data_IF_356170914492
#
_entry.id   IF_356170914492
#
_cell.length_a   1.000
_cell.length_b   1.000
_cell.length_c   1.000
_cell.angle_alpha   90.00
_cell.angle_beta   90.00
_cell.angle_gamma   90.00
#
_symmetry.space_group_name_H-M   'P 1'
#
loop_
_entity.id
_entity.type
_entity.pdbx_description
1 polymer ?
#
# COMPACT_ATOMS: atom_id res chain seq x y z
N UNK A 1 -21.73 3.54 -1.28
CA UNK A 1 -20.61 3.89 -2.25
C UNK A 1 -20.07 2.48 -3.11
N UNK A 2 -19.64 2.19 -4.08
CA UNK A 2 -19.65 1.70 -5.10
C UNK A 2 -17.82 0.93 -5.31
N UNK A 3 -17.70 0.15 -5.84
CA UNK A 3 -15.95 -0.65 -5.43
C UNK A 3 -15.65 0.35 -6.98
N UNK A 4 -16.33 0.74 -7.68
CA UNK A 4 -15.86 1.86 -9.02
C UNK A 4 -15.57 3.58 -8.09
N UNK A 5 -15.84 3.68 -6.94
CA UNK A 5 -15.91 4.91 -6.78
C UNK A 5 -14.62 5.22 -5.56
N UNK A 6 -14.05 4.27 -4.89
CA UNK A 6 -12.65 3.98 -4.33
C UNK A 6 -11.41 2.98 -5.07
N UNK A 7 -11.83 2.75 -6.40
CA UNK A 7 -10.79 2.07 -7.11
C UNK A 7 -9.08 2.69 -7.11
N UNK A 8 -9.37 3.80 -7.50
CA UNK A 8 -8.39 4.73 -7.20
C UNK A 8 -7.15 4.91 -6.07
N UNK A 9 -7.60 4.87 -4.90
CA UNK A 9 -7.85 4.71 -3.69
C UNK A 9 -7.39 3.31 -3.24
N UNK A 10 -7.23 2.13 -3.58
CA UNK A 10 -7.08 1.30 -2.92
C UNK A 10 -5.77 0.60 -4.48
N UNK A 11 -5.80 1.30 -5.28
CA UNK A 11 -4.40 1.64 -6.31
C UNK A 11 -3.76 2.08 -5.95
N UNK A 12 -3.60 2.97 -4.93
CA UNK A 12 -2.69 4.10 -4.78
C UNK A 12 -1.11 3.39 -4.31
N UNK A 13 -0.16 3.95 -4.60
CA UNK A 13 1.23 3.27 -4.18
C UNK A 13 1.34 3.08 -2.83
N UNK A 14 2.15 2.71 -1.68
CA UNK A 14 2.30 2.42 -0.53
C UNK A 14 3.43 3.07 0.18
N UNK A 15 3.32 4.10 0.82
CA UNK A 15 4.78 4.85 1.53
C UNK A 15 5.73 3.70 1.60
N UNK A 16 7.07 4.07 1.22
CA UNK A 16 8.06 3.23 0.59
C UNK A 16 8.44 2.51 1.59
N UNK A 17 8.43 3.17 3.09
CA UNK A 17 8.87 2.11 4.13
C UNK A 17 7.93 1.18 4.39
N UNK A 18 6.57 0.89 3.71
CA UNK A 18 5.91 -0.29 4.27
C UNK A 18 6.37 -1.08 3.13
N UNK A 19 7.28 -0.95 1.84
CA UNK A 19 7.42 -1.86 1.41
C UNK A 19 8.87 -2.22 1.47
N UNK A 20 8.64 -3.54 1.48
CA UNK A 20 9.74 -4.95 2.33
C UNK A 20 10.53 -5.26 0.80
N UNK A 21 11.30 -5.75 0.75
CA UNK A 21 12.61 -6.65 -0.25
C UNK A 21 12.91 -8.00 0.68
N UNK A 22 12.00 -9.34 -0.53
CA UNK A 22 12.62 -10.28 -0.54
C UNK A 22 13.81 -10.75 -1.19
N UNK A 23 14.44 -11.74 -1.03
CA UNK A 23 15.21 -12.39 -1.85
C UNK A 23 14.69 -13.30 -2.80
N UNK A 24 14.24 -13.71 -3.99
CA UNK A 24 13.69 -15.02 -4.66
C UNK A 24 14.87 -15.94 -5.22
N UNK A 25 16.08 -15.62 -5.74
CA UNK A 25 16.84 -16.40 -6.92
C UNK A 25 18.82 -15.89 -6.15
N UNK A 26 19.03 -16.95 -6.06
CA UNK A 26 20.81 -15.68 -5.66
C UNK A 26 21.67 -16.73 -7.06
N UNK A 27 22.51 -15.87 -7.01
CA UNK A 27 23.33 -16.30 -7.82
C UNK A 27 24.32 -17.38 -7.18
N UNK A 28 25.07 -18.64 -8.22
CA UNK A 28 26.02 -19.58 -7.44
C UNK A 28 26.97 -19.87 -6.15
N UNK A 29 27.53 -18.51 -6.39
CA UNK A 29 28.05 -18.06 -5.17
C UNK A 29 27.70 -17.40 -3.79
N UNK A 30 26.03 -17.13 -3.87
CA UNK A 30 25.52 -16.41 -3.05
C UNK A 30 25.54 -15.02 -2.59
N UNK A 31 26.57 -14.30 -3.73
CA UNK A 31 27.11 -12.55 -3.66
C UNK A 31 25.66 -11.87 -3.98
N UNK A 32 25.33 -11.83 -4.69
CA UNK A 32 24.16 -11.61 -5.36
C UNK A 32 22.83 -12.08 -5.11
N UNK A 33 21.56 -11.84 -4.98
CA UNK A 33 20.29 -11.82 -4.80
C UNK A 33 19.61 -11.12 -5.98
N UNK A 34 18.78 -11.62 -6.82
CA UNK A 34 17.30 -11.07 -7.34
C UNK A 34 16.28 -11.06 -6.59
N UNK A 35 15.91 -9.91 -5.97
CA UNK A 35 15.13 -9.20 -5.01
C UNK A 35 13.73 -9.20 -5.64
N UNK A 36 12.26 -9.32 -4.80
CA UNK A 36 11.43 -8.85 -5.17
C UNK A 36 11.03 -7.66 -3.67
N UNK A 37 10.00 -6.98 -4.02
CA UNK A 37 9.13 -6.00 -3.41
C UNK A 37 7.68 -6.80 -2.74
N UNK A 38 7.57 -6.09 -1.34
CA UNK A 38 6.11 -6.62 -1.75
C UNK A 38 5.65 -6.09 -0.04
N UNK A 39 4.57 -6.07 0.24
CA UNK A 39 4.10 -5.28 1.01
C UNK A 39 3.45 -6.73 2.25
N UNK A 40 3.09 -6.21 3.99
CA UNK A 40 2.95 -7.25 4.51
C UNK A 40 1.20 -6.88 4.88
N UNK A 41 0.56 -7.88 5.12
CA UNK A 41 -0.81 -8.19 5.07
C UNK A 41 -1.18 -7.41 6.12
N UNK A 42 -0.66 -6.47 7.23
CA UNK A 42 -1.12 -5.68 7.56
C UNK A 42 -1.27 -4.24 6.57
N UNK A 43 -0.76 -3.80 6.31
CA UNK A 43 -0.88 -2.80 5.20
C UNK A 43 -1.65 -2.64 4.07
N UNK A 44 -1.92 -4.13 3.77
CA UNK A 44 -3.56 -4.28 3.19
C UNK A 44 -4.40 -4.14 3.89
N UNK A 45 -4.94 -4.98 5.16
CA UNK A 45 -5.76 -4.60 6.10
C UNK A 45 -6.13 -3.24 6.25
N UNK A 46 -4.58 -2.30 6.70
CA UNK A 46 -4.81 -0.49 7.16
C UNK A 46 -5.52 -0.11 6.11
N UNK A 47 -4.94 -0.15 4.93
CA UNK A 47 -5.64 -0.01 3.75
C UNK A 47 -7.54 0.02 3.25
N UNK A 48 -7.37 -1.67 3.66
CA UNK A 48 -8.87 -1.31 3.41
C UNK A 48 -9.65 -0.67 4.55
N UNK A 49 -8.80 -0.69 6.05
CA UNK A 49 -10.04 -0.25 6.98
C UNK A 49 -10.08 1.29 6.39
N UNK A 50 -8.85 2.09 5.93
CA UNK A 50 -9.31 3.32 6.06
C UNK A 50 -9.82 4.05 4.84
N UNK A 51 -10.26 2.82 3.63
CA UNK A 51 -11.35 3.28 2.44
C UNK A 51 -12.69 2.73 2.84
N UNK A 52 -13.04 1.64 3.06
CA UNK A 52 -14.00 0.74 3.70
C UNK A 52 -14.25 -0.42 4.86
N UNK A 53 -14.42 0.63 5.83
CA UNK A 53 -14.02 -0.04 7.20
C UNK A 53 -14.62 -0.90 7.33
N UNK A 54 -16.63 -0.78 7.24
CA UNK A 54 -17.35 -1.69 7.35
C UNK A 54 -17.95 -2.43 6.17
N UNK A 55 -17.48 -2.57 5.66
CA UNK A 55 -17.30 -2.96 3.81
C UNK A 55 -16.38 -3.67 3.49
N UNK A 56 -15.43 -4.15 3.86
CA UNK A 56 -14.51 -5.70 4.00
C UNK A 56 -14.59 -6.65 4.67
N UNK A 57 -14.63 -7.88 4.16
CA UNK A 57 -14.46 -9.37 4.80
C UNK A 57 -13.42 -10.07 4.48
N UNK A 58 -13.07 -11.07 4.92
CA UNK A 58 -11.43 -12.09 4.24
C UNK A 58 -12.50 -13.00 5.08
N UNK A 59 -12.50 -14.55 4.42
CA UNK A 59 -12.98 -15.58 4.73
C UNK A 59 -11.61 -17.00 4.17
N UNK A 60 -11.08 -17.66 4.65
CA UNK A 60 -10.17 -18.47 4.37
C UNK A 60 -10.89 -20.48 4.34
N UNK A 61 -10.17 -20.64 3.65
CA UNK A 61 -10.90 -22.24 3.67
C UNK A 61 -9.31 -22.95 3.43
N UNK A 62 -9.03 -24.00 4.46
CA UNK A 62 -7.65 -24.65 4.52
C UNK A 62 -7.98 -25.88 3.23
N UNK A 63 -6.42 -25.68 2.25
CA UNK A 63 -7.06 -26.49 1.20
C UNK A 63 -6.20 -28.14 2.26
N UNK A 64 -6.77 -28.98 1.73
CA UNK A 64 -6.15 -30.47 2.31
C UNK A 64 -5.43 -31.09 1.55
N UNK A 65 -4.26 -31.59 1.71
CA UNK A 65 -3.29 -32.55 1.52
C UNK A 65 -2.37 -31.93 -0.10
N UNK A 66 -2.19 -30.76 0.33
CA UNK A 66 -1.12 -30.01 -0.11
C UNK A 66 0.38 -30.18 0.32
N UNK A 67 1.35 -30.26 -0.27
CA UNK A 67 2.73 -30.46 0.16
C UNK A 67 3.48 -29.09 1.66
N UNK A 68 2.66 -27.87 1.44
CA UNK A 68 2.61 -26.66 2.00
C UNK A 68 1.74 -26.34 2.59
N UNK A 69 1.16 -25.38 3.45
CA UNK A 69 0.58 -25.50 4.59
C UNK A 69 -0.46 -24.07 3.11
N UNK A 70 -1.80 -24.79 2.95
CA UNK A 70 -1.92 -23.58 1.19
C UNK A 70 -3.90 -23.29 1.76
N UNK A 71 -4.23 -22.15 2.03
CA UNK A 71 -5.67 -21.68 1.87
C UNK A 71 -6.41 -21.12 0.78
N UNK A 72 -7.23 -21.20 0.44
CA UNK A 72 -8.17 -20.89 -0.52
C UNK A 72 -8.51 -19.28 0.29
N UNK A 73 -7.98 -17.86 -0.13
CA UNK A 73 -8.42 -17.03 0.66
C UNK A 73 -9.81 -16.30 -0.55
N UNK A 74 -11.04 -15.63 0.34
CA UNK A 74 -12.24 -15.35 -0.38
C UNK A 74 -12.23 -13.66 -0.10
N UNK A 75 -11.48 -11.95 -0.29
CA UNK A 75 -11.97 -11.25 0.14
C UNK A 75 -12.89 -10.84 -0.92
N UNK A 76 -14.28 -9.84 0.30
CA UNK A 76 -15.03 -9.17 -0.25
C UNK A 76 -14.79 -7.48 0.31
N UNK A 77 -14.79 -6.73 -0.90
CA UNK A 77 -14.84 -5.43 -0.61
C UNK A 77 -16.12 -4.49 -1.93
N UNK A 78 -17.12 -3.98 -0.38
CA UNK A 78 -18.37 -3.72 -0.96
C UNK A 78 -18.86 -3.84 -1.76
N UNK A 79 -19.29 -5.84 -1.51
CA UNK A 79 -20.16 -6.33 -2.30
C UNK A 79 -19.17 -7.31 -3.13
N UNK A 80 -18.06 -6.91 -4.02
CA UNK A 80 -17.61 -8.06 -5.00
C UNK A 80 -16.61 -8.67 -4.40
N UNK A 81 -16.59 -10.16 -4.47
CA UNK A 81 -15.68 -10.93 -3.86
C UNK A 81 -14.64 -11.37 -4.83
N UNK A 82 -13.54 -11.68 -4.00
CA UNK A 82 -12.27 -12.42 -5.48
C UNK A 82 -11.65 -13.42 -4.59
N UNK A 83 -10.75 -14.48 -5.02
CA UNK A 83 -10.63 -15.13 -4.57
C UNK A 83 -9.30 -15.79 -5.37
N UNK A 84 -8.07 -16.24 -4.19
CA UNK A 84 -7.11 -16.31 -4.55
C UNK A 84 -6.29 -17.64 -3.74
N UNK A 85 -5.24 -18.59 -3.87
CA UNK A 85 -4.88 -18.97 -3.35
C UNK A 85 -3.41 -18.62 -2.65
N UNK A 86 -3.17 -18.76 -1.36
CA UNK A 86 -2.12 -18.22 -0.67
C UNK A 86 -1.21 -19.77 0.07
N UNK A 87 0.30 -19.73 -0.38
CA UNK A 87 0.50 -20.62 0.29
C UNK A 87 1.89 -20.42 1.47
N UNK A 88 2.30 -21.09 2.23
CA UNK A 88 3.53 -20.60 3.14
C UNK A 88 4.59 -21.32 2.82
N UNK A 89 5.53 -20.16 2.43
CA UNK A 89 6.92 -20.62 1.88
C UNK A 89 7.73 -21.17 2.70
N UNK A 90 8.40 -21.64 2.16
CA UNK A 90 9.54 -22.46 3.09
C UNK A 90 10.34 -22.26 3.97
N UNK A 91 10.86 -22.76 4.90
CA UNK A 91 11.91 -22.64 5.97
C UNK A 91 11.48 -21.54 7.25
N UNK A 92 9.97 -21.06 7.28
CA UNK A 92 9.84 -20.86 8.32
C UNK A 92 8.10 -21.26 8.65
N UNK A 93 8.09 -22.28 9.59
CA UNK A 93 7.45 -23.01 10.11
C UNK A 93 5.89 -22.90 9.08
N UNK A 94 5.60 -23.48 8.37
CA UNK A 94 4.61 -23.97 7.47
C UNK A 94 3.26 -23.70 7.65
N UNK A 95 2.94 -22.63 8.15
CA UNK A 95 2.07 -22.51 9.13
C UNK A 95 0.60 -21.98 8.34
N UNK A 96 0.05 -21.70 8.42
CA UNK A 96 -1.97 -21.67 8.40
C UNK A 96 -1.80 -19.92 8.20
N UNK A 97 -0.95 -19.16 9.43
CA UNK A 97 -0.78 -18.02 8.98
C UNK A 97 -0.03 -17.26 8.15
N UNK A 98 0.50 -17.80 7.70
CA UNK A 98 1.86 -17.44 6.36
C UNK A 98 0.88 -17.45 5.15
N UNK A 99 0.31 -18.66 5.09
CA UNK A 99 -0.90 -18.63 3.89
C UNK A 99 -1.84 -17.79 3.68
N UNK A 100 -2.63 -17.94 4.76
CA UNK A 100 -3.82 -16.68 5.31
C UNK A 100 -2.68 -15.59 4.82
N UNK A 101 -2.02 -15.29 5.30
CA UNK A 101 -1.63 -13.67 4.78
C UNK A 101 -0.94 -13.68 3.49
N UNK A 102 -0.51 -14.87 2.30
CA UNK A 102 -0.11 -14.55 1.50
C UNK A 102 -1.54 -14.83 0.58
N UNK A 103 -2.41 -15.42 0.78
CA UNK A 103 -3.72 -15.36 0.25
C UNK A 103 -4.65 -14.16 0.09
N UNK A 104 -4.56 -13.58 1.29
CA UNK A 104 -5.03 -12.08 1.68
C UNK A 104 -4.53 -11.49 0.88
N UNK A 105 -3.22 -11.33 0.49
CA UNK A 105 -1.92 -9.81 -0.46
C UNK A 105 -2.81 -10.61 -1.96
N UNK A 106 -2.58 -11.73 -1.74
CA UNK A 106 -3.41 -12.35 -3.81
C UNK A 106 -4.77 -12.04 -3.78
N UNK A 107 -5.70 -11.82 -3.09
CA UNK A 107 -6.93 -11.45 -3.13
C UNK A 107 -6.54 -10.07 -3.60
N UNK A 108 -5.92 -9.30 -2.45
CA UNK A 108 -6.11 -7.92 -2.59
C UNK A 108 -4.99 -7.46 -3.79
N UNK A 109 -4.44 -7.95 -4.70
CA UNK A 109 -3.94 -7.76 -5.67
C UNK A 109 -4.98 -7.54 -7.01
N UNK A 110 -6.15 -8.63 -7.11
CA UNK A 110 -6.67 -8.37 -7.55
C UNK A 110 -7.67 -7.13 -8.03
N UNK A 111 -7.78 -6.83 -6.90
CA UNK A 111 -8.21 -5.34 -6.22
C UNK A 111 -7.47 -4.15 -6.72
N UNK A 112 -6.00 -4.57 -7.13
CA UNK A 112 -5.60 -3.52 -7.50
C UNK A 112 -4.46 -3.03 -6.48
N UNK A 113 -4.73 -3.47 -4.99
CA UNK A 113 -3.75 -3.13 -4.16
C UNK A 113 -2.43 -3.70 -3.96
N UNK A 114 -1.73 -3.05 -4.30
CA UNK A 114 0.25 -3.40 -4.22
C UNK A 114 0.10 -4.16 -5.65
N UNK A 115 -1.03 -4.03 -6.95
CA UNK A 115 -0.46 -4.73 -8.21
C UNK A 115 0.67 -4.03 -8.76
N UNK A 116 0.69 -2.54 -8.40
CA UNK A 116 1.85 -2.06 -9.30
C UNK A 116 3.72 -2.57 -9.02
N UNK A 117 3.43 -2.97 -7.52
CA UNK A 117 4.74 -3.90 -7.51
C UNK A 117 5.05 -5.12 -8.27
N UNK A 118 4.33 -5.64 -8.79
CA UNK A 118 4.52 -6.52 -10.06
C UNK A 118 5.40 -6.18 -11.08
N UNK A 119 4.88 -4.85 -11.52
CA UNK A 119 5.56 -3.96 -12.40
C UNK A 119 7.27 -3.42 -12.15
N UNK A 120 7.67 -3.52 -11.01
CA UNK A 120 8.95 -3.34 -11.12
C UNK A 120 9.61 -3.81 -11.73
N UNK A 121 11.24 -3.48 -11.89
CA UNK A 121 11.49 -4.10 -12.52
C UNK A 121 12.64 -5.24 -11.99
N UNK A 122 13.11 -6.39 -12.45
CA UNK A 122 13.68 -7.44 -11.63
C UNK A 122 14.96 -6.92 -11.33
N UNK A 123 15.35 -6.77 -10.26
CA UNK A 123 16.82 -6.27 -10.25
C UNK A 123 17.88 -7.32 -8.77
N UNK A 124 19.09 -7.11 -9.69
CA UNK A 124 20.00 -7.74 -8.81
C UNK A 124 20.75 -7.28 -7.29
N UNK A 125 20.57 -7.53 -6.64
CA UNK A 125 21.83 -6.25 -5.43
C UNK A 125 22.77 -7.35 -4.85
N UNK A 126 23.61 -6.79 -4.57
CA UNK A 126 24.75 -7.63 -3.42
C UNK A 126 23.80 -7.75 -2.52
N UNK A 127 24.33 -9.12 -1.87
CA UNK A 127 23.95 -9.80 -0.40
C UNK A 127 24.64 -10.42 0.29
N UNK A 128 24.22 -9.89 1.55
CA UNK A 128 24.89 -10.48 2.90
C UNK A 128 24.50 -11.45 2.99
N UNK A 129 25.27 -12.77 3.12
CA UNK A 129 24.41 -14.16 3.52
C UNK A 129 24.62 -14.44 4.70
N UNK A 130 25.57 -14.27 5.73
CA UNK A 130 25.28 -14.21 7.00
C UNK A 130 24.48 -13.15 7.64
N UNK A 131 23.85 -12.22 6.68
CA UNK A 131 22.79 -10.90 7.80
C UNK A 131 21.91 -11.51 7.05
N UNK A 132 21.66 -12.68 6.21
CA UNK A 132 20.48 -12.37 5.09
C UNK A 132 19.56 -11.33 4.75
N UNK A 133 20.08 -10.40 4.50
CA UNK A 133 19.95 -8.83 3.67
C UNK A 133 20.36 -8.73 2.29
N UNK A 134 19.98 -7.49 1.96
CA UNK A 134 20.74 -6.65 1.08
C UNK A 134 21.57 -5.92 1.72
N UNK A 135 23.02 -5.83 0.73
CA UNK A 135 23.95 -4.85 1.78
C UNK A 135 23.37 -3.44 1.11
N UNK A 136 22.79 -2.87 0.39
CA UNK A 136 22.26 -1.78 -0.40
C UNK A 136 20.39 -1.42 -0.44
N UNK A 137 19.94 -1.39 0.46
CA UNK A 137 18.38 -1.46 0.24
C UNK A 137 18.12 -0.57 -1.13
N UNK A 138 17.46 -1.63 -2.02
CA UNK A 138 16.75 -0.98 -3.17
C UNK A 138 15.73 0.23 -2.68
N UNK A 139 15.85 0.81 -3.54
CA UNK A 139 14.65 2.09 -3.74
C UNK A 139 13.61 1.86 -4.65
N UNK A 140 12.64 2.29 -4.29
CA UNK A 140 11.37 2.24 -5.24
C UNK A 140 11.85 3.41 -6.64
N UNK A 141 11.25 3.19 -7.59
CA UNK A 141 11.74 4.39 -8.67
C UNK A 141 10.35 5.23 -8.40
N UNK A 142 10.29 6.81 -8.74
CA UNK A 142 9.43 7.52 -8.23
C UNK A 142 7.75 7.53 -8.91
N UNK A 143 7.76 6.89 -9.80
CA UNK A 143 6.18 6.38 -10.50
C UNK A 143 5.56 5.19 -9.04
N UNK A 144 6.37 4.33 -8.39
CA UNK A 144 5.60 3.44 -7.70
C UNK A 144 6.60 4.43 -6.15
N UNK A 145 6.16 5.07 -5.59
CA UNK A 145 6.06 6.21 -4.60
C UNK A 145 4.81 7.06 -4.57
N UNK A 146 4.00 7.47 -3.16
CA UNK A 146 3.25 8.24 -3.04
C UNK A 146 3.69 9.30 -3.83
N UNK A 147 2.46 10.22 -4.23
CA UNK A 147 2.82 11.50 -4.64
C UNK A 147 3.57 12.80 -3.61
N UNK A 148 2.99 12.27 -2.39
CA UNK A 148 3.91 13.14 -1.08
C UNK A 148 5.26 12.88 -0.84
N UNK A 149 5.48 11.49 -1.44
CA UNK A 149 6.90 11.56 -1.34
C UNK A 149 7.69 11.15 -2.57
N UNK A 150 6.60 11.96 -4.12
CA UNK A 150 7.48 11.99 -5.16
C UNK A 150 8.52 13.78 -4.91
N UNK A 151 7.61 14.49 -4.48
CA UNK A 151 7.88 15.82 -4.75
C UNK A 151 8.69 16.23 -3.18
N UNK A 152 9.81 17.13 -3.96
CA UNK A 152 10.43 18.21 -2.48
C UNK A 152 9.63 18.86 -2.05
N UNK A 153 8.22 19.22 -2.36
CA UNK A 153 7.24 19.75 -2.05
C UNK A 153 6.36 19.08 -0.93
N UNK A 154 6.34 17.97 -0.83
CA UNK A 154 5.83 16.88 0.08
C UNK A 154 6.03 16.54 1.20
N UNK A 155 7.19 16.51 1.25
CA UNK A 155 7.81 16.14 2.69
C UNK A 155 7.65 17.83 3.37
N UNK A 156 7.89 19.07 3.00
CA UNK A 156 7.51 20.11 3.24
C UNK A 156 6.15 20.56 3.87
N UNK A 157 4.61 19.86 3.34
CA UNK A 157 3.55 19.79 3.13
C UNK A 157 3.11 18.95 4.19
N UNK A 158 4.22 17.76 4.33
CA UNK A 158 3.66 16.76 5.34
C UNK A 158 4.14 17.35 6.80
N UNK A 159 5.44 17.90 6.53
CA UNK A 159 5.84 18.79 7.54
C UNK A 159 5.11 19.33 8.01
N UNK A 160 5.04 20.27 7.50
CA UNK A 160 3.79 21.76 7.65
C UNK A 160 2.71 20.88 8.26
N UNK A 161 2.06 19.87 7.51
CA UNK A 161 0.52 19.14 8.43
C UNK A 161 0.76 18.44 9.98
N UNK A 162 1.95 17.89 10.09
CA UNK A 162 2.27 17.39 11.23
C UNK A 162 2.87 18.79 12.10
N UNK A 163 3.00 19.56 12.20
CA UNK A 163 3.41 20.82 13.20
C UNK A 163 1.76 21.51 13.28
N UNK A 164 1.06 21.68 12.50
CA UNK A 164 0.11 22.07 12.28
C UNK A 164 -0.83 21.15 13.71
N UNK A 165 -0.71 19.97 13.32
CA UNK A 165 -1.23 19.18 14.29
C UNK A 165 -1.16 19.39 16.00
N UNK A 166 0.59 19.81 15.85
CA UNK A 166 0.48 19.59 17.14
C UNK A 166 0.56 21.16 17.71
N UNK A 167 0.50 22.20 17.04
CA UNK A 167 -0.24 23.95 17.23
C UNK A 167 -1.42 24.13 17.46
N UNK A 168 -2.27 22.51 17.02
CA UNK A 168 -3.55 22.86 17.12
C UNK A 168 -4.19 22.86 18.22
N UNK A 169 -4.69 24.05 18.59
CA UNK A 169 -5.28 24.26 20.35
C UNK A 169 -6.51 23.80 20.83
N UNK A 170 -5.91 22.93 21.54
CA UNK A 170 -7.12 21.96 21.95
C UNK A 170 -8.56 22.48 22.14
N UNK A 171 -8.58 23.43 22.39
CA UNK A 171 -9.75 24.59 22.36
C UNK A 171 -11.26 24.35 20.86
N UNK A 172 -12.00 24.02 21.19
CA UNK A 172 -12.94 23.32 19.88
C UNK A 172 -13.24 24.85 19.44
N UNK A 173 -13.82 26.00 19.73
CA UNK A 173 -13.60 27.17 19.34
C UNK A 173 -12.63 27.80 18.22
N UNK A 174 -11.45 27.82 19.12
CA UNK A 174 -10.38 27.84 18.47
C UNK A 174 -10.37 27.29 17.12
N UNK A 175 -10.02 25.36 17.25
CA UNK A 175 -10.39 24.95 16.30
C UNK A 175 -11.21 25.15 15.16
N UNK A 176 -11.96 25.69 15.37
CA UNK A 176 -13.33 26.08 14.23
C UNK A 176 -12.57 27.02 13.36
N UNK A 177 -12.13 28.13 14.25
CA UNK A 177 -11.79 29.46 13.85
C UNK A 177 -10.60 28.93 12.78
N UNK A 178 -9.62 28.19 12.96
CA UNK A 178 -8.48 27.78 12.36
C UNK A 178 -8.66 27.25 11.22
N UNK A 179 -9.99 26.24 11.17
CA UNK A 179 -10.73 25.64 9.89
C UNK A 179 -11.11 26.42 9.37
N UNK A 180 -12.16 27.55 9.44
CA UNK A 180 -12.46 28.47 8.79
C UNK A 180 -11.44 28.93 7.67
N UNK A 181 -10.48 29.63 8.14
CA UNK A 181 -9.43 29.97 7.81
C UNK A 181 -8.34 28.80 6.77
N UNK A 182 -7.90 27.97 7.35
CA UNK A 182 -7.79 26.82 6.20
C UNK A 182 -8.52 26.56 5.31
N UNK A 183 -9.83 26.64 5.27
CA UNK A 183 -11.17 26.46 4.22
C UNK A 183 -10.97 27.08 3.20
N UNK A 184 -11.20 28.75 3.72
CA UNK A 184 -11.06 29.50 2.64
C UNK A 184 -9.91 29.86 2.05
N UNK A 185 -8.36 29.76 2.65
CA UNK A 185 -7.04 29.73 1.81
C UNK A 185 -7.47 28.26 0.93
N UNK A 186 -7.82 27.15 1.06
CA UNK A 186 -7.30 26.18 0.04
C UNK A 186 -8.53 26.23 -1.20
N UNK A 187 -9.95 27.05 -0.77
CA UNK A 187 -10.63 27.28 -1.51
C UNK A 187 -10.15 28.33 -2.24
N UNK A 188 -9.81 29.36 -2.33
CA UNK A 188 -8.58 30.46 -2.82
C UNK A 188 -7.80 29.50 -4.15
N UNK A 189 -7.06 28.63 -3.97
CA UNK A 189 -6.14 27.90 -4.63
C UNK A 189 -6.89 26.57 -6.19
N UNK A 190 -8.26 26.59 -6.31
CA UNK A 190 -9.01 25.60 -6.85
C UNK A 190 -9.88 27.35 -7.95
N UNK A 191 -9.29 27.46 -9.31
CA UNK A 191 -9.71 28.60 -10.29
C UNK A 191 -11.39 27.61 -10.44
N UNK A 192 -12.52 28.78 -9.99
CA UNK A 192 -13.53 28.06 -10.90
C UNK A 192 -13.44 28.17 -12.28
N UNK A 193 -14.36 26.93 -12.83
CA UNK A 193 -13.77 26.78 -14.65
C UNK A 193 -14.57 28.16 -15.22
N UNK A 194 -14.45 29.07 -16.03
CA UNK A 194 -14.79 29.72 -16.32
C UNK A 194 -15.49 29.80 -17.49
N UNK A 195 -16.51 29.95 -17.41
CA UNK A 195 -17.74 29.85 -17.98
C UNK A 195 -17.87 30.72 -19.39
N UNK A 196 -17.03 30.14 -20.67
CA UNK A 196 -17.57 30.68 -21.85
C UNK A 196 -19.07 30.97 -22.05
N UNK A 197 -19.06 32.43 -21.64
CA UNK A 197 -20.27 32.91 -22.13
C UNK A 197 -19.84 34.06 -23.32
N UNK A 198 -20.71 33.67 -24.61
CA UNK A 198 -20.70 34.44 -25.52
C UNK A 198 -20.33 35.44 -25.89
N UNK A 199 -19.56 36.07 -26.86
CA UNK A 199 -19.87 36.98 -27.53
C UNK A 199 -18.96 37.18 -28.89
N UNK A 200 -19.21 36.52 -30.26
CA UNK A 200 -18.91 37.55 -31.48
C UNK A 200 -19.66 36.49 -32.28
#
# INVERSE_FOLDING_TARGET
>A
MKLSDVQKRLQAPFPSHLVGWKPQTFTKDRSRAMILSYVDARAVQDRLDAICPDAWTFEIEVIPGTSVATVKGRLTVLGVTREDIGEAGEGNLGTLKAASSDALKRCAVQFGIGRYLYDLPKQWVDWDDARRQPKTTPELPDWARPDHERSPGGAHLVQAMEQLRYELPEDLDLQREVYKHLKAALGSIHPSPVSQGQAA
#
